data_IF_332238231042
#
_entry.id   IF_332238231042
#
_cell.length_a   1.000
_cell.length_b   1.000
_cell.length_c   1.000
_cell.angle_alpha   90.00
_cell.angle_beta   90.00
_cell.angle_gamma   90.00
#
_symmetry.space_group_name_H-M   'P 1'
#
loop_
_entity.id
_entity.type
_entity.pdbx_description
1 polymer ?
#
# COMPACT_ATOMS: atom_id res chain seq x y z
N UNK A 1 -13.62 -5.38 0.56
CA UNK A 1 -13.11 -6.75 1.53
C UNK A 1 -12.80 -7.70 0.79
N UNK A 2 -11.97 -8.29 0.97
CA UNK A 2 -11.63 -9.87 0.18
C UNK A 2 -11.71 -11.24 2.01
N UNK A 3 -12.54 -11.75 1.38
CA UNK A 3 -12.71 -12.90 2.95
C UNK A 3 -11.43 -13.32 2.73
N UNK A 4 -10.67 -13.81 3.42
CA UNK A 4 -9.71 -14.75 3.51
C UNK A 4 -8.38 -14.23 3.71
N UNK A 5 -8.18 -12.41 3.12
CA UNK A 5 -6.70 -12.18 3.06
C UNK A 5 -5.77 -11.64 4.03
N UNK A 6 -6.47 -11.34 5.32
CA UNK A 6 -5.84 -11.29 6.71
C UNK A 6 -5.26 -12.76 6.79
N UNK A 7 -5.55 -13.64 7.09
CA UNK A 7 -5.82 -15.36 7.17
C UNK A 7 -4.68 -15.34 6.60
N UNK A 8 -4.56 -15.13 5.19
CA UNK A 8 -2.92 -15.84 4.06
C UNK A 8 -2.20 -14.90 4.53
N UNK A 9 -2.19 -13.55 5.29
CA UNK A 9 -0.99 -13.10 5.56
C UNK A 9 -0.18 -13.39 6.85
N UNK A 10 -1.63 -13.44 7.75
CA UNK A 10 -0.93 -14.57 9.28
C UNK A 10 -0.09 -15.82 8.99
N UNK A 11 -0.86 -16.48 7.92
CA UNK A 11 -0.14 -17.85 7.09
C UNK A 11 1.15 -17.55 6.78
N UNK A 12 1.82 -16.56 5.86
CA UNK A 12 2.87 -16.22 5.84
C UNK A 12 3.54 -15.72 6.94
N UNK A 13 3.25 -14.83 7.79
CA UNK A 13 4.38 -14.32 9.13
C UNK A 13 4.66 -15.46 9.86
N UNK A 14 3.69 -16.46 9.88
CA UNK A 14 3.95 -17.83 10.55
C UNK A 14 4.82 -18.85 10.07
N UNK A 15 4.69 -18.89 8.80
CA UNK A 15 5.97 -19.77 7.71
C UNK A 15 6.73 -18.97 7.84
N UNK A 16 6.85 -18.11 7.88
CA UNK A 16 8.25 -17.35 7.80
C UNK A 16 9.07 -16.75 9.15
N UNK A 17 8.19 -17.01 10.45
CA UNK A 17 8.45 -16.68 11.68
C UNK A 17 8.74 -15.40 12.35
N UNK A 18 7.73 -14.67 11.45
CA UNK A 18 7.92 -13.16 11.61
C UNK A 18 6.32 -12.47 12.46
N UNK A 19 7.08 -11.65 13.55
CA UNK A 19 5.46 -11.40 14.22
C UNK A 19 4.55 -10.36 13.12
N UNK A 20 3.65 -10.51 13.68
CA UNK A 20 2.42 -9.82 13.04
C UNK A 20 1.60 -9.14 14.01
N UNK A 21 0.93 -8.05 13.71
CA UNK A 21 -0.20 -7.16 14.51
C UNK A 21 -1.18 -6.66 13.17
N UNK A 22 -2.61 -7.19 13.87
CA UNK A 22 -3.49 -6.70 13.26
C UNK A 22 -3.53 -5.11 14.00
N UNK A 23 -4.14 -4.09 12.53
CA UNK A 23 -4.54 -2.75 13.11
C UNK A 23 -5.63 -2.25 12.29
N UNK A 24 -7.09 -2.22 12.96
CA UNK A 24 -8.07 -1.40 12.45
C UNK A 24 -8.19 0.15 12.70
N UNK A 25 -7.94 0.62 14.16
CA UNK A 25 -8.03 1.78 13.78
C UNK A 25 -6.79 2.65 13.96
N UNK A 26 -6.61 3.97 13.71
CA UNK A 26 -4.80 4.76 13.73
C UNK A 26 -4.23 4.64 15.03
N UNK A 27 -4.72 4.41 16.24
CA UNK A 27 -4.31 4.60 17.38
C UNK A 27 -3.82 2.88 17.59
N UNK A 28 -4.23 2.13 17.03
CA UNK A 28 -3.28 0.28 17.00
C UNK A 28 -2.41 0.21 16.38
N UNK A 29 -2.41 1.09 15.37
CA UNK A 29 -0.99 1.45 14.33
C UNK A 29 0.30 1.89 15.28
N UNK A 30 0.09 2.90 16.18
CA UNK A 30 1.28 3.62 17.15
C UNK A 30 1.21 2.09 18.26
N UNK A 31 0.60 1.86 18.49
CA UNK A 31 0.83 0.51 19.86
C UNK A 31 1.41 -0.69 18.92
N UNK A 32 1.28 -1.14 17.42
CA UNK A 32 2.01 -2.02 16.74
C UNK A 32 3.22 -1.58 16.66
N UNK A 33 3.38 -0.54 16.34
CA UNK A 33 4.78 0.19 15.95
C UNK A 33 5.95 -0.03 17.26
N UNK A 34 4.95 0.36 18.26
CA UNK A 34 5.88 0.14 19.70
C UNK A 34 6.26 -1.09 20.09
N UNK A 35 5.16 -2.33 19.69
CA UNK A 35 5.40 -3.23 19.63
C UNK A 35 6.40 -4.32 19.33
N UNK A 36 6.91 -3.66 18.29
CA UNK A 36 7.52 -4.08 17.15
C UNK A 36 8.68 -3.16 16.93
N UNK A 37 9.36 -2.06 18.34
CA UNK A 37 10.29 -1.54 18.11
C UNK A 37 11.65 -2.28 18.00
N UNK A 38 11.68 -3.75 17.94
CA UNK A 38 12.73 -4.42 17.63
C UNK A 38 13.04 -4.97 16.62
N UNK A 39 12.52 -4.65 15.79
CA UNK A 39 12.35 -4.78 14.40
C UNK A 39 13.09 -3.81 13.38
N UNK A 40 13.95 -3.74 12.57
CA UNK A 40 14.46 -3.07 11.89
C UNK A 40 13.73 -2.00 10.88
N UNK A 41 12.67 -2.95 10.12
CA UNK A 41 11.66 -2.78 9.03
C UNK A 41 10.36 -3.62 9.59
N UNK A 42 9.74 -2.37 9.48
CA UNK A 42 7.72 -3.23 10.18
C UNK A 42 7.18 -3.03 8.08
N UNK A 43 6.75 -3.41 7.64
CA UNK A 43 5.51 -3.95 6.65
C UNK A 43 4.37 -3.80 6.95
N UNK A 44 3.85 -2.79 6.38
CA UNK A 44 2.60 -2.43 6.36
C UNK A 44 1.69 -2.73 5.31
N UNK A 45 0.68 -3.72 5.42
CA UNK A 45 -0.42 -3.97 4.30
C UNK A 45 -1.73 -3.13 4.90
N UNK A 46 -1.92 -3.27 3.31
CA UNK A 46 -3.38 -2.16 3.39
C UNK A 46 -4.44 -2.92 2.69
N UNK A 47 -5.75 -2.68 2.82
CA UNK A 47 -7.11 -3.29 2.32
C UNK A 47 -7.10 -2.16 1.08
N UNK A 48 -6.73 -3.35 -0.15
CA UNK A 48 -6.96 -2.90 -1.57
C UNK A 48 -8.50 -1.67 -1.75
N UNK A 49 -7.84 -0.37 -2.09
CA UNK A 49 -9.15 0.14 -1.95
C UNK A 49 -8.92 0.84 -3.85
N UNK A 50 -10.14 1.13 -4.17
CA UNK A 50 -10.39 1.79 -5.20
C UNK A 50 -10.29 3.01 -5.13
N UNK A 51 -9.21 3.55 -6.35
CA UNK A 51 -9.13 5.01 -6.64
C UNK A 51 -10.54 5.84 -6.47
N UNK A 52 -11.66 5.34 -6.60
CA UNK A 52 -12.50 6.72 -6.49
C UNK A 52 -13.51 6.29 -5.35
N UNK A 53 -12.90 5.41 -4.56
CA UNK A 53 -13.08 5.24 -2.93
C UNK A 53 -12.86 6.15 -2.07
N UNK A 54 -12.61 7.39 -2.12
CA UNK A 54 -12.22 8.80 -1.61
C UNK A 54 -12.32 8.84 0.09
N UNK A 55 -13.10 7.75 0.73
CA UNK A 55 -13.41 7.82 1.75
C UNK A 55 -12.97 7.03 2.38
N UNK A 56 -12.62 5.43 1.88
CA UNK A 56 -11.42 4.89 2.57
C UNK A 56 -9.65 5.00 1.89
N UNK A 57 -9.70 5.98 1.36
CA UNK A 57 -8.61 6.84 0.96
C UNK A 57 -8.25 7.94 1.88
N UNK A 58 -9.39 8.70 2.45
CA UNK A 58 -8.95 9.35 3.65
C UNK A 58 -8.84 8.53 5.03
N UNK A 59 -9.46 7.42 5.05
CA UNK A 59 -9.18 6.96 6.26
C UNK A 59 -7.95 6.37 5.93
N UNK A 60 -7.04 5.93 4.84
CA UNK A 60 -5.59 5.44 4.80
C UNK A 60 -5.09 6.43 5.28
N UNK A 61 -5.22 7.85 4.97
CA UNK A 61 -4.93 9.29 5.46
C UNK A 61 -4.15 9.23 7.08
N UNK A 62 -5.89 8.99 7.62
CA UNK A 62 -6.09 8.98 8.92
C UNK A 62 -4.76 8.60 9.52
N UNK A 63 -4.68 7.34 9.45
CA UNK A 63 -3.24 6.55 9.43
C UNK A 63 -2.17 7.42 9.66
N UNK A 64 -1.65 7.68 8.15
CA UNK A 64 -0.12 8.44 8.15
C UNK A 64 -0.43 9.36 8.98
N UNK A 65 -1.63 10.59 9.29
CA UNK A 65 -1.41 11.51 10.14
C UNK A 65 -1.18 11.55 11.15
N UNK A 66 -1.70 10.36 12.07
CA UNK A 66 -2.14 9.80 13.37
C UNK A 66 -0.37 9.51 13.98
N UNK A 67 0.03 8.66 13.28
CA UNK A 67 1.27 8.40 13.75
C UNK A 67 2.39 9.30 13.79
N UNK A 68 3.59 9.33 14.67
CA UNK A 68 4.61 10.54 14.46
C UNK A 68 5.77 9.50 13.65
N UNK A 69 5.55 8.05 13.66
CA UNK A 69 6.82 7.47 12.74
C UNK A 69 7.22 8.15 11.15
N UNK A 70 8.13 8.06 10.54
CA UNK A 70 8.88 7.72 8.96
C UNK A 70 7.89 7.13 8.81
N UNK A 71 7.11 6.89 7.71
CA UNK A 71 6.58 6.14 7.06
C UNK A 71 6.81 6.47 5.69
N UNK A 72 6.97 5.47 4.75
CA UNK A 72 7.43 5.30 3.05
C UNK A 72 6.10 4.64 2.72
N UNK A 73 5.70 5.79 2.07
CA UNK A 73 4.08 5.01 1.22
C UNK A 73 4.35 4.73 0.18
N UNK A 74 4.11 3.41 -0.25
CA UNK A 74 4.41 2.44 -1.34
C UNK A 74 3.17 2.47 -1.98
N UNK A 75 2.78 3.15 -3.55
CA UNK A 75 1.56 3.12 -3.93
C UNK A 75 2.35 1.64 -5.21
N UNK A 76 1.51 0.44 -5.64
CA UNK A 76 1.03 -0.57 -5.87
C UNK A 76 0.57 -0.38 -7.11
N UNK A 77 1.10 -0.53 -8.58
CA UNK A 77 0.29 -0.94 -9.88
C UNK A 77 0.86 -2.18 -10.37
N UNK A 78 -0.27 -2.34 -11.41
CA UNK A 78 -0.05 -3.66 -12.52
C UNK A 78 0.47 -3.06 -13.52
N UNK A 79 1.62 -3.73 -14.21
CA UNK A 79 2.14 -3.48 -15.87
C UNK A 79 1.22 -3.29 -16.82
N UNK A 80 -0.17 -3.61 -16.63
CA UNK A 80 -1.15 -3.75 -17.72
C UNK A 80 -1.87 -3.27 -17.43
N UNK A 81 -1.76 -1.86 -16.34
CA UNK A 81 -2.79 -1.51 -16.41
C UNK A 81 -2.64 0.01 -17.46
N UNK A 82 -3.88 0.32 -18.27
CA UNK A 82 -4.11 1.63 -18.76
C UNK A 82 -3.41 3.00 -18.94
N UNK A 83 -2.99 3.75 -19.63
CA UNK A 83 -2.15 4.77 -18.69
C UNK A 83 -3.35 5.77 -18.28
N UNK A 84 -4.13 6.12 -19.17
CA UNK A 84 -5.35 6.51 -18.39
C UNK A 84 -5.60 6.06 -16.81
N UNK A 85 -5.92 4.94 -17.29
CA UNK A 85 -6.29 4.79 -15.39
C UNK A 85 -4.87 4.72 -14.29
N UNK A 86 -3.72 4.74 -15.01
CA UNK A 86 -2.35 5.05 -13.84
C UNK A 86 -2.63 5.95 -13.58
N UNK A 87 -2.87 7.23 -14.43
CA UNK A 87 -2.83 8.44 -14.28
C UNK A 87 -3.54 8.91 -13.33
N UNK A 88 -5.19 8.61 -13.32
CA UNK A 88 -5.56 8.88 -12.60
C UNK A 88 -5.91 7.89 -11.04
N UNK A 89 -5.29 6.99 -11.28
CA UNK A 89 -4.54 6.15 -9.53
C UNK A 89 -3.87 7.09 -9.10
N UNK A 90 -2.79 7.84 -9.68
CA UNK A 90 -1.48 8.16 -9.03
C UNK A 90 -1.97 9.42 -8.77
N UNK A 91 -2.86 10.37 -9.38
CA UNK A 91 -3.52 11.45 -9.01
C UNK A 91 -4.13 11.09 -7.94
N UNK A 92 -5.32 10.07 -8.19
CA UNK A 92 -6.59 10.32 -6.52
C UNK A 92 -5.66 9.75 -5.29
N UNK A 93 -4.51 8.79 -5.20
CA UNK A 93 -3.49 8.41 -4.27
C UNK A 93 -2.48 9.59 -3.55
N UNK A 94 -2.00 10.48 -5.10
CA UNK A 94 -0.95 10.92 -4.80
C UNK A 94 -1.02 12.62 -3.31
N UNK A 95 -2.19 12.52 -2.77
CA UNK A 95 -2.65 13.14 -1.17
C UNK A 95 -1.90 12.52 -0.23
N UNK A 96 -1.98 11.14 -0.38
CA UNK A 96 -1.10 10.41 0.77
C UNK A 96 0.61 10.53 0.64
N UNK A 97 1.17 11.39 -0.54
CA UNK A 97 2.67 11.87 -0.21
C UNK A 97 3.18 10.58 -0.59
N UNK A 98 2.77 9.91 -2.03
CA UNK A 98 4.10 8.72 -2.31
C UNK A 98 5.29 9.09 -2.88
N UNK A 99 6.20 8.11 -1.92
CA UNK A 99 7.38 7.91 -2.19
C UNK A 99 7.80 6.93 -2.82
N UNK A 100 7.07 5.84 -3.41
CA UNK A 100 7.87 4.76 -4.13
C UNK A 100 6.71 4.15 -5.33
N UNK A 101 6.71 4.13 -6.18
CA UNK A 101 5.94 3.55 -7.23
C UNK A 101 6.78 1.65 -7.29
N UNK A 102 5.80 1.09 -7.06
CA UNK A 102 6.05 -0.56 -7.22
C UNK A 102 5.00 -0.89 -8.01
N UNK A 103 5.85 -1.73 -9.15
CA UNK A 103 5.04 -2.25 -10.62
C UNK A 103 4.88 -3.64 -10.83
N UNK A 104 3.80 -4.58 -10.47
CA UNK A 104 4.22 -5.60 -10.82
C UNK A 104 3.42 -6.67 -12.02
N UNK A 105 3.20 -7.79 -12.21
CA UNK A 105 2.99 -8.24 -13.35
C UNK A 105 3.30 -8.10 -14.71
N UNK A 106 4.64 -7.50 -14.64
CA UNK A 106 5.20 -7.18 -15.94
C UNK A 106 5.43 -8.55 -17.19
N UNK A 107 5.23 -10.02 -16.18
CA UNK A 107 5.02 -11.09 -17.09
C UNK A 107 3.25 -11.14 -18.11
N UNK A 108 2.37 -10.45 -17.63
CA UNK A 108 1.56 -10.51 -17.84
C UNK A 108 1.19 -9.39 -19.11
N UNK A 109 2.04 -8.67 -19.40
CA UNK A 109 1.97 -8.01 -20.59
C UNK A 109 2.79 -7.57 -21.40
N UNK A 110 3.34 -7.31 -22.96
CA UNK A 110 4.09 -6.73 -23.72
C UNK A 110 4.22 -5.76 -24.09
N UNK A 111 3.70 -4.75 -23.76
CA UNK A 111 3.51 -3.18 -23.52
C UNK A 111 3.92 -2.42 -22.44
N UNK A 112 4.81 -2.11 -22.47
CA UNK A 112 5.84 -1.50 -21.17
C UNK A 112 5.35 0.12 -21.23
N UNK A 113 5.22 0.51 -22.61
CA UNK A 113 5.41 1.97 -22.72
C UNK A 113 3.94 3.18 -21.59
N UNK A 114 3.13 2.43 -20.94
CA UNK A 114 2.07 2.89 -20.14
C UNK A 114 2.96 3.25 -18.77
N UNK A 115 3.67 2.23 -18.40
CA UNK A 115 4.22 2.77 -17.00
C UNK A 115 5.48 3.80 -17.55
N UNK A 116 6.44 3.22 -18.58
CA UNK A 116 7.69 4.95 -18.39
C UNK A 116 6.61 6.58 -19.29
N UNK A 117 5.38 5.86 -19.36
CA UNK A 117 4.56 7.68 -19.58
C UNK A 117 3.97 7.88 -18.47
N UNK A 118 3.59 6.99 -17.59
CA UNK A 118 3.01 7.55 -16.13
C UNK A 118 4.47 8.19 -14.96
N UNK A 119 5.63 7.42 -15.52
CA UNK A 119 7.17 7.79 -14.94
C UNK A 119 7.07 9.13 -15.12
N UNK A 120 7.23 9.20 -16.49
CA UNK A 120 7.60 10.79 -17.23
C UNK A 120 6.66 11.75 -16.64
N UNK A 121 5.51 11.33 -16.53
CA UNK A 121 4.73 12.88 -16.32
C UNK A 121 4.32 12.85 -15.21
N UNK A 122 4.81 11.61 -13.80
CA UNK A 122 4.22 12.41 -11.92
C UNK A 122 5.56 12.30 -11.65
#
# INVERSE_FOLDING_TARGET
YRIGAVEQLFQYAKMMKLPIIDSIEPKDLDEAIKSLNNCEVILVDTIGNSQYDQSKLAKTKEFLMHSNAEIDVNLVVSANTKHEDLMEIYKNFSFLNIDTLIITKFDETKVFGNIFSLIYET
#
